data_IF_773278948941
#
_entry.id   IF_773278948941
#
_cell.length_a   1.000
_cell.length_b   1.000
_cell.length_c   1.000
_cell.angle_alpha   90.00
_cell.angle_beta   90.00
_cell.angle_gamma   90.00
#
_symmetry.space_group_name_H-M   'P 1'
#
loop_
_entity.id
_entity.type
_entity.pdbx_description
1 polymer ?
#
# COMPACT_ATOMS: atom_id res chain seq x y z
N UNK A 1 -3.32 6.25 -10.31
CA UNK A 1 -4.29 5.39 -9.24
C UNK A 1 -5.18 6.51 -8.11
N UNK A 2 -4.64 7.16 -7.37
CA UNK A 2 -5.59 7.84 -6.29
C UNK A 2 -6.68 8.57 -6.75
N UNK A 3 -6.60 9.23 -8.27
CA UNK A 3 -7.60 10.17 -8.50
C UNK A 3 -8.83 8.72 -9.29
N UNK A 4 -8.15 7.82 -9.41
CA UNK A 4 -9.10 7.06 -10.42
C UNK A 4 -10.02 5.53 -9.17
N UNK A 5 -9.31 5.65 -7.85
CA UNK A 5 -9.77 4.73 -7.16
C UNK A 5 -10.16 4.90 -6.15
N UNK A 6 -10.40 6.35 -5.79
CA UNK A 6 -11.04 6.60 -4.39
C UNK A 6 -10.64 6.11 -3.28
N UNK A 7 -9.39 6.27 -2.99
CA UNK A 7 -8.35 6.35 -2.28
C UNK A 7 -8.44 6.91 -0.83
N UNK A 8 -8.57 6.24 0.78
CA UNK A 8 -8.71 7.39 1.48
C UNK A 8 -6.86 7.97 1.55
N UNK A 9 -7.36 8.84 2.42
CA UNK A 9 -5.75 9.44 3.13
C UNK A 9 -5.03 8.53 3.86
N UNK A 10 -5.63 8.08 5.02
CA UNK A 10 -5.45 7.05 5.64
C UNK A 10 -4.80 5.75 5.03
N UNK A 11 -5.35 5.30 4.26
CA UNK A 11 -5.12 4.04 3.40
C UNK A 11 -3.98 4.67 2.34
N UNK A 12 -3.81 5.69 2.43
CA UNK A 12 -2.54 6.18 1.48
C UNK A 12 -1.24 6.38 2.82
N UNK A 13 -1.41 6.47 3.59
CA UNK A 13 -0.49 6.87 4.98
C UNK A 13 0.04 5.46 5.09
N UNK A 14 -1.00 4.37 5.63
CA UNK A 14 -0.40 3.36 5.64
C UNK A 14 0.41 2.63 4.92
N UNK A 15 0.92 2.98 3.61
CA UNK A 15 2.29 2.59 2.54
C UNK A 15 3.40 2.73 2.99
N UNK A 16 3.63 4.03 3.84
CA UNK A 16 4.55 3.89 4.88
C UNK A 16 5.31 2.50 5.79
N UNK A 17 3.87 2.84 6.98
CA UNK A 17 3.83 1.39 7.24
C UNK A 17 4.13 0.04 6.44
N UNK A 18 3.77 -0.17 5.79
CA UNK A 18 3.78 -1.14 4.73
C UNK A 18 5.10 -1.56 4.06
N UNK A 19 5.58 -0.49 4.18
CA UNK A 19 6.65 -0.60 3.10
C UNK A 19 8.08 -0.74 4.06
N UNK A 20 7.95 -0.23 5.63
CA UNK A 20 8.73 -0.79 6.35
C UNK A 20 8.62 -2.20 7.57
N UNK A 21 7.43 -2.39 7.20
CA UNK A 21 7.13 -4.07 7.36
C UNK A 21 8.19 -5.08 6.64
N UNK A 22 7.57 -4.73 5.21
CA UNK A 22 8.32 -5.72 3.78
C UNK A 22 9.64 -5.91 4.11
N UNK A 23 10.02 -4.61 4.87
CA UNK A 23 11.59 -4.32 4.38
C UNK A 23 12.29 -4.95 6.30
N UNK A 24 11.44 -4.83 7.09
CA UNK A 24 11.90 -5.73 8.63
C UNK A 24 11.59 -7.14 8.43
N UNK A 25 10.45 -7.60 7.50
CA UNK A 25 10.40 -9.01 7.47
C UNK A 25 11.14 -9.87 6.30
N UNK A 26 11.77 -8.93 5.60
CA UNK A 26 12.11 -9.46 3.64
C UNK A 26 13.39 -8.67 3.79
N UNK A 27 14.71 -8.87 4.60
CA UNK A 27 15.76 -7.97 4.31
C UNK A 27 16.75 -7.87 2.61
N UNK A 28 16.43 -8.54 2.07
CA UNK A 28 17.02 -8.64 0.78
C UNK A 28 15.67 -8.07 -0.28
N UNK A 29 14.30 -8.15 0.12
CA UNK A 29 13.68 -7.27 -0.43
C UNK A 29 14.08 -6.04 -1.06
N UNK A 30 14.25 -5.53 -2.14
CA UNK A 30 14.67 -4.25 -2.62
C UNK A 30 13.61 -3.73 -3.29
N UNK A 31 12.70 -2.59 -2.83
CA UNK A 31 11.92 -1.59 -3.54
C UNK A 31 12.74 -0.88 -4.72
N UNK A 32 12.63 -0.84 -5.87
CA UNK A 32 13.56 -0.24 -6.90
C UNK A 32 12.21 0.48 -8.26
N UNK A 33 13.51 1.16 -8.94
CA UNK A 33 12.55 1.61 -9.74
C UNK A 33 11.35 0.48 -11.12
N UNK A 34 11.95 -0.80 -10.39
CA UNK A 34 12.02 -1.90 -11.58
C UNK A 34 10.00 -2.60 -10.90
N UNK A 35 10.49 -2.70 -9.11
CA UNK A 35 9.39 -2.83 -8.49
C UNK A 35 8.30 -2.14 -7.87
N UNK A 36 8.52 -0.96 -7.17
CA UNK A 36 7.48 -0.52 -6.92
C UNK A 36 6.73 0.12 -7.62
N UNK A 37 6.19 -0.02 -8.97
CA UNK A 37 4.62 0.14 -9.47
C UNK A 37 3.87 -0.72 -9.06
N UNK A 38 4.30 -1.97 -9.22
CA UNK A 38 3.38 -3.00 -8.83
C UNK A 38 3.74 -3.31 -7.15
N UNK A 39 4.20 -2.83 -6.79
CA UNK A 39 4.30 -3.04 -5.14
C UNK A 39 3.05 -1.78 -4.52
N UNK A 40 3.20 -0.48 -5.39
CA UNK A 40 2.19 0.48 -4.75
C UNK A 40 1.10 0.20 -5.28
N UNK A 41 0.80 -0.25 -6.49
CA UNK A 41 -0.93 -0.43 -6.88
C UNK A 41 -1.37 -1.70 -5.50
N UNK A 42 -0.45 -3.00 -5.67
CA UNK A 42 -1.24 -3.75 -4.54
C UNK A 42 -1.06 -3.53 -3.40
N UNK A 43 -0.19 -2.56 -2.78
CA UNK A 43 -0.62 -2.08 -1.34
C UNK A 43 -1.61 -1.30 -0.92
N UNK A 44 -1.90 -0.56 -2.51
CA UNK A 44 -3.01 0.52 -2.39
C UNK A 44 -4.70 -0.09 -2.44
N UNK A 45 -4.41 -1.27 -3.24
CA UNK A 45 -5.48 -2.63 -3.44
C UNK A 45 -5.83 -2.85 -1.80
N UNK A 46 -4.58 -3.76 -1.49
CA UNK A 46 -4.92 -4.50 0.24
C UNK A 46 -5.19 -3.45 1.23
N UNK A 47 -4.65 -2.23 1.11
CA UNK A 47 -5.21 -1.07 2.12
C UNK A 47 -6.34 -0.67 2.09
N UNK A 48 -6.78 -0.67 0.37
CA UNK A 48 -8.19 -0.01 0.39
C UNK A 48 -9.30 -1.20 1.06
N UNK A 49 -8.93 -2.46 0.53
CA UNK A 49 -9.91 -3.28 1.03
C UNK A 49 -10.29 -3.98 2.23
N UNK A 50 -8.68 -3.27 2.84
CA UNK A 50 -8.84 -3.97 4.50
C UNK A 50 -9.47 -2.91 5.46
N UNK A 51 -9.12 -1.35 5.32
CA UNK A 51 -9.36 -0.51 5.78
C UNK A 51 -10.30 0.68 5.85
N UNK A 52 -10.73 0.89 4.53
CA UNK A 52 -11.93 1.62 4.33
C UNK A 52 -12.91 1.09 3.89
N UNK A 53 -14.38 1.51 4.58
CA UNK A 53 -15.72 0.53 3.38
C UNK A 53 -16.08 0.41 2.05
N UNK A 54 -15.48 1.25 1.85
CA UNK A 54 -15.86 1.60 0.14
C UNK A 54 -14.38 1.24 -0.57
N UNK A 55 -14.53 0.18 -1.43
CA UNK A 55 -13.24 0.02 -1.97
C UNK A 55 -13.87 -0.45 -3.46
N UNK A 56 -12.81 -0.45 -4.42
CA UNK A 56 -13.13 -0.81 -5.84
C UNK A 56 -12.96 -2.41 -5.81
N UNK A 57 -13.18 -3.38 -7.18
CA UNK A 57 -12.71 -4.39 -7.34
C UNK A 57 -11.23 -4.65 -7.94
N UNK A 58 -10.86 -5.58 -7.47
CA UNK A 58 -9.56 -6.26 -8.48
C UNK A 58 -9.81 -6.05 -9.38
N UNK A 59 -10.46 -6.28 -10.64
CA UNK A 59 -10.36 -5.83 -12.05
C UNK A 59 -10.34 -4.05 -11.99
N UNK A 60 -11.08 -2.90 -11.47
CA UNK A 60 -10.86 -2.30 -11.64
C UNK A 60 -9.57 -1.70 -11.36
N UNK A 61 -8.83 -2.46 -9.63
CA UNK A 61 -7.37 -2.11 -9.44
C UNK A 61 -6.51 -1.95 -10.37
N UNK A 62 -6.81 -3.13 -11.35
CA UNK A 62 -6.03 -3.91 -12.48
C UNK A 62 -5.91 -2.82 -13.55
N UNK A 63 -7.35 -2.48 -13.96
CA UNK A 63 -7.21 -1.30 -14.96
C UNK A 63 -6.40 -0.13 -14.74
N UNK A 64 -6.95 0.74 -13.92
CA UNK A 64 -6.17 1.87 -13.48
C UNK A 64 -4.40 1.56 -13.07
N UNK A 65 -4.24 0.34 -12.51
CA UNK A 65 -3.05 -0.52 -12.12
C UNK A 65 -1.92 -0.45 -14.15
N UNK A 66 -2.93 -1.08 -14.97
CA UNK A 66 -2.07 -1.31 -16.31
C UNK A 66 -1.67 -2.43 -16.27
N UNK A 67 -2.64 -3.75 -15.05
CA UNK A 67 -1.75 -4.49 -15.27
C UNK A 67 -3.13 -6.18 -15.23
N UNK A 68 -2.99 -7.08 -15.35
CA UNK A 68 -4.16 -8.07 -15.41
C UNK A 68 -4.64 -8.61 -14.30
N UNK A 69 -6.17 -8.68 -14.24
CA UNK A 69 -6.64 -9.32 -13.47
C UNK A 69 -6.32 -10.59 -12.34
N UNK A 70 -5.50 -11.49 -13.33
CA UNK A 70 -5.25 -12.53 -12.59
C UNK A 70 -3.76 -12.01 -11.83
N UNK A 71 -3.01 -11.22 -12.55
CA UNK A 71 -1.93 -10.37 -11.76
C UNK A 71 -2.18 -9.87 -10.73
N UNK A 72 -2.93 -8.84 -10.61
CA UNK A 72 -3.28 -8.24 -9.12
C UNK A 72 -3.87 -9.16 -8.17
N UNK A 73 -4.39 -10.18 -8.64
CA UNK A 73 -4.84 -11.31 -7.91
C UNK A 73 -3.78 -12.05 -7.13
N UNK A 74 -2.59 -12.10 -7.94
CA UNK A 74 -1.63 -12.76 -7.69
C UNK A 74 -0.55 -12.05 -6.65
N UNK A 75 -0.74 -10.80 -7.12
CA UNK A 75 -0.23 -9.78 -6.53
C UNK A 75 -0.22 -9.53 -4.70
N UNK A 76 -2.11 -9.31 -4.72
CA UNK A 76 -2.54 -9.39 -3.24
C UNK A 76 -2.09 -10.84 -2.53
N UNK A 77 -2.31 -11.51 -3.10
CA UNK A 77 -1.77 -12.74 -1.93
C UNK A 77 -0.18 -12.87 -1.57
N UNK A 78 0.83 -12.78 -2.48
CA UNK A 78 1.69 -12.33 -2.28
C UNK A 78 2.09 -11.45 -1.35
N UNK A 79 1.59 -10.15 -1.13
CA UNK A 79 1.61 -9.14 -0.51
C UNK A 79 1.42 -9.27 0.90
N UNK A 80 0.14 -10.06 0.96
CA UNK A 80 -0.67 -10.15 1.84
C UNK A 80 0.58 -11.18 3.26
N UNK A 81 1.08 -12.25 2.50
CA UNK A 81 2.20 -13.09 2.71
C UNK A 81 3.66 -12.42 3.37
N UNK A 82 3.98 -11.56 2.30
CA UNK A 82 5.37 -10.74 2.27
C UNK A 82 5.11 -9.78 4.11
N UNK A 83 3.78 -8.79 4.17
CA UNK A 83 3.49 -8.48 5.41
C UNK A 83 3.08 -9.40 6.65
N UNK A 84 2.57 -10.73 6.72
CA UNK A 84 2.20 -12.15 7.67
C UNK A 84 1.13 -11.37 7.98
N UNK A 85 0.01 -11.05 7.04
CA UNK A 85 -1.47 -10.74 7.21
C UNK A 85 -1.38 -8.57 8.11
N UNK A 86 -0.23 -8.66 8.30
CA UNK A 86 -0.58 -7.36 9.74
C UNK A 86 -0.76 -6.10 8.81
N UNK A 87 -2.32 -5.79 8.74
CA UNK A 87 -2.73 -4.80 7.50
C UNK A 87 -3.33 -3.71 8.89
N UNK A 88 -3.37 -3.84 9.30
CA UNK A 88 -4.17 -2.84 10.46
C UNK A 88 -2.89 -1.74 11.00
N UNK A 89 -3.30 -0.76 11.75
CA UNK A 89 -1.93 0.13 12.70
C UNK A 89 -3.18 0.93 13.26
N UNK A 90 -2.29 0.76 14.19
CA UNK A 90 -3.50 2.12 15.41
C UNK A 90 -3.22 3.29 14.88
N UNK A 91 -4.05 3.80 15.61
CA UNK A 91 -4.12 5.73 15.50
C UNK A 91 -2.97 6.54 15.62
N UNK A 92 -2.35 6.25 17.27
CA UNK A 92 -0.60 6.28 17.47
C UNK A 92 0.07 6.47 16.55
N UNK A 93 0.43 5.08 16.29
CA UNK A 93 1.44 4.85 14.91
C UNK A 93 1.42 5.34 13.69
N UNK A 94 0.23 5.29 13.12
CA UNK A 94 -0.21 6.08 12.24
C UNK A 94 -0.18 7.88 12.07
N UNK A 95 -0.10 8.23 13.71
CA UNK A 95 0.19 9.39 13.83
C UNK A 95 1.62 9.88 14.33
N UNK A 96 2.10 9.14 14.38
CA UNK A 96 4.06 9.23 14.42
C UNK A 96 4.10 9.36 12.67
N UNK A 97 3.72 8.16 12.30
CA UNK A 97 4.30 8.45 10.19
C UNK A 97 4.08 9.44 9.70
N UNK A 98 2.71 10.34 10.32
CA UNK A 98 2.57 11.27 9.55
C UNK A 98 3.40 12.55 10.39
N UNK A 99 3.47 12.89 11.22
CA UNK A 99 4.03 13.82 12.09
C UNK A 99 6.13 13.63 11.67
N UNK A 100 6.02 12.17 11.40
CA UNK A 100 7.83 12.59 10.68
C UNK A 100 7.72 12.61 9.26
N UNK A 101 6.74 12.35 8.56
CA UNK A 101 6.75 12.62 7.24
C UNK A 101 6.55 14.11 7.36
N UNK A 102 5.93 14.66 7.60
CA UNK A 102 5.73 16.24 7.74
C UNK A 102 7.34 17.26 7.83
N UNK A 103 7.66 16.46 9.10
CA UNK A 103 9.28 16.73 9.73
C UNK A 103 10.48 17.16 8.62
N UNK A 104 10.04 16.04 7.84
CA UNK A 104 11.25 15.58 6.80
C UNK A 104 10.56 16.20 5.47
N UNK A 105 9.78 17.06 5.25
CA UNK A 105 9.29 18.11 4.31
C UNK A 105 9.13 19.64 4.84
N UNK A 106 9.53 20.34 5.41
CA UNK A 106 9.33 21.45 5.87
C UNK A 106 8.90 22.50 5.45
N UNK A 107 8.87 22.21 3.66
CA UNK A 107 8.03 23.81 3.00
C UNK A 107 6.99 22.91 2.17
N UNK A 108 6.15 21.61 2.84
CA UNK A 108 5.01 21.53 2.83
C UNK A 108 4.47 22.11 3.75
#
# INVERSE_FOLDING_TARGET
IVKYTSVEKSCLLILLIYIDRVCELHPHFTVSSLTVHRFLITAVTVSSKALCDSYCTNSHYAKVGGISTQEINALELEFLSLIDWHLASTGPILQQYYANLVEQHPCY
#
